data_IF_400852188811
#
_entry.id   IF_400852188811
#
_cell.length_a   1.000
_cell.length_b   1.000
_cell.length_c   1.000
_cell.angle_alpha   90.00
_cell.angle_beta   90.00
_cell.angle_gamma   90.00
#
_symmetry.space_group_name_H-M   'P 1'
#
loop_
_entity.id
_entity.type
_entity.pdbx_description
1 polymer ?
#
# COMPACT_ATOMS: atom_id res chain seq x y z
N UNK A 1 4.32 24.17 30.33
CA UNK A 1 2.93 22.48 30.89
C UNK A 1 3.88 21.51 30.02
N UNK A 2 4.91 20.27 31.14
CA UNK A 2 4.91 19.11 30.61
C UNK A 2 3.72 18.62 30.25
N UNK A 3 2.56 18.39 28.56
CA UNK A 3 2.17 17.21 28.84
C UNK A 3 2.01 16.05 29.10
N UNK A 4 1.14 15.51 30.09
CA UNK A 4 0.84 14.25 30.88
C UNK A 4 1.04 13.22 29.33
N UNK A 5 2.03 12.44 29.67
CA UNK A 5 2.49 10.72 28.95
C UNK A 5 1.06 10.32 29.30
N UNK A 6 0.01 9.43 28.53
CA UNK A 6 -0.52 8.71 28.72
C UNK A 6 -0.15 7.14 28.38
N UNK A 7 -0.36 6.00 29.42
CA UNK A 7 0.14 4.97 29.22
C UNK A 7 -0.64 4.32 28.77
N UNK A 8 -0.76 3.33 27.98
CA UNK A 8 -1.70 2.54 27.49
C UNK A 8 -2.06 0.96 28.64
N UNK A 9 -2.57 0.20 28.74
CA UNK A 9 -3.15 -1.12 29.01
C UNK A 9 -2.05 -2.07 28.47
N UNK A 10 -1.49 -2.65 28.47
CA UNK A 10 -0.62 -3.88 27.84
C UNK A 10 -1.36 -4.25 26.52
N UNK A 11 -2.97 -4.64 26.81
CA UNK A 11 -3.65 -4.86 25.76
C UNK A 11 -4.39 -4.39 24.73
N UNK A 12 -3.74 -2.96 24.84
CA UNK A 12 -4.49 -2.07 24.36
C UNK A 12 -5.13 -2.64 22.57
N UNK A 13 -3.89 -3.37 21.81
CA UNK A 13 -4.27 -3.61 20.88
C UNK A 13 -4.55 -5.03 20.48
N UNK A 14 -4.88 -5.60 21.79
CA UNK A 14 -4.57 -7.64 21.68
C UNK A 14 -5.88 -7.69 20.63
N UNK A 15 -6.65 -7.13 20.29
CA UNK A 15 -8.31 -7.19 19.24
C UNK A 15 -7.50 -7.31 18.27
N UNK A 16 -6.61 -6.41 18.30
CA UNK A 16 -6.17 -5.82 16.25
C UNK A 16 -5.74 -6.80 15.41
N UNK A 17 -5.10 -8.14 15.87
CA UNK A 17 -4.93 -9.28 15.47
C UNK A 17 -5.48 -10.31 15.44
N UNK A 18 -6.63 -10.63 15.92
CA UNK A 18 -7.40 -11.28 15.87
C UNK A 18 -8.26 -10.92 14.56
N UNK A 19 -8.60 -9.48 14.37
CA UNK A 19 -9.61 -9.30 13.22
C UNK A 19 -9.02 -9.24 12.42
N UNK A 20 -7.65 -8.85 11.84
CA UNK A 20 -7.01 -8.83 10.55
C UNK A 20 -6.97 -10.58 10.76
N UNK A 21 -6.67 -12.00 11.44
CA UNK A 21 -6.90 -12.87 11.55
C UNK A 21 -8.45 -13.40 10.33
N UNK A 22 -9.59 -13.03 11.52
CA UNK A 22 -10.81 -13.30 10.81
C UNK A 22 -11.04 -12.49 9.01
N UNK A 23 -10.30 -11.41 9.18
CA UNK A 23 -10.79 -10.79 7.89
C UNK A 23 -9.87 -11.96 6.70
N UNK A 24 -8.81 -12.68 7.25
CA UNK A 24 -8.09 -12.99 6.25
C UNK A 24 -9.09 -14.84 5.92
N UNK A 25 -9.86 -14.55 6.60
CA UNK A 25 -10.49 -16.20 6.02
C UNK A 25 -11.30 -16.60 4.66
N UNK A 26 -10.50 -17.10 4.10
CA UNK A 26 -11.10 -17.55 2.58
C UNK A 26 -12.73 -17.84 2.42
N UNK A 27 -13.36 -18.31 3.69
CA UNK A 27 -14.78 -18.96 3.43
C UNK A 27 -15.71 -17.26 3.84
N UNK A 28 -15.13 -16.16 4.39
CA UNK A 28 -15.51 -14.97 4.24
C UNK A 28 -14.70 -14.11 4.56
N UNK A 29 -14.12 -13.77 3.48
CA UNK A 29 -12.72 -12.54 3.08
C UNK A 29 -13.62 -11.26 3.50
N UNK A 30 -12.70 -10.30 4.39
CA UNK A 30 -13.51 -9.06 4.28
C UNK A 30 -12.46 -8.02 4.13
N UNK A 31 -12.65 -7.12 3.42
CA UNK A 31 -11.43 -6.24 3.26
C UNK A 31 -11.32 -5.22 4.45
N UNK A 32 -9.98 -4.62 5.17
CA UNK A 32 -9.89 -3.89 6.26
C UNK A 32 -8.45 -2.77 5.73
N UNK A 33 -8.99 -1.42 6.88
CA UNK A 33 -8.37 -0.85 6.82
C UNK A 33 -7.19 -0.03 8.48
N UNK A 34 -6.07 -1.13 8.65
CA UNK A 34 -5.37 -0.93 9.62
C UNK A 34 -4.75 0.64 9.97
N UNK A 35 -5.56 1.28 10.68
CA UNK A 35 -5.00 2.42 11.72
C UNK A 35 -3.66 2.28 12.40
N UNK A 36 -2.59 2.53 12.16
CA UNK A 36 -1.32 2.46 12.95
C UNK A 36 -0.25 3.71 12.88
N UNK A 37 -0.36 4.23 13.62
CA UNK A 37 0.45 4.61 13.70
C UNK A 37 2.44 4.81 14.15
N UNK A 38 3.20 5.52 13.88
CA UNK A 38 4.41 5.35 13.86
C UNK A 38 5.22 4.34 15.01
N UNK A 39 5.90 3.43 14.90
CA UNK A 39 6.13 2.83 16.47
C UNK A 39 4.83 1.69 16.39
N UNK A 40 3.99 1.23 16.25
CA UNK A 40 2.56 0.86 16.39
C UNK A 40 3.06 -0.79 16.85
N UNK A 41 3.40 -1.15 15.42
CA UNK A 41 3.93 -2.35 14.74
C UNK A 41 2.73 -3.00 13.85
N UNK A 42 2.96 -2.16 12.71
CA UNK A 42 2.11 -2.31 11.24
C UNK A 42 2.99 -3.57 10.83
N UNK A 43 3.78 -3.93 10.68
CA UNK A 43 4.58 -5.15 10.08
C UNK A 43 4.24 -6.19 11.19
N UNK A 44 4.37 -6.27 12.44
CA UNK A 44 4.04 -7.17 13.44
C UNK A 44 3.04 -7.52 12.94
N UNK A 45 1.59 -6.81 13.16
CA UNK A 45 0.16 -7.39 12.78
C UNK A 45 -0.07 -8.08 11.66
N UNK A 46 0.81 -7.71 10.57
CA UNK A 46 0.67 -8.33 8.89
C UNK A 46 1.15 -9.54 8.81
N UNK A 47 2.53 -9.56 9.44
CA UNK A 47 3.35 -11.02 9.66
C UNK A 47 2.32 -12.07 10.57
N UNK A 48 2.01 -11.27 12.05
CA UNK A 48 1.10 -12.62 12.54
C UNK A 48 -0.22 -12.66 11.87
N UNK A 49 -0.97 -12.11 10.95
CA UNK A 49 -1.93 -12.14 9.87
C UNK A 49 -1.76 -13.45 8.83
N UNK A 50 -0.48 -13.60 8.20
CA UNK A 50 -0.16 -14.18 7.29
C UNK A 50 0.60 -15.76 8.38
N UNK A 51 1.12 -15.51 9.29
CA UNK A 51 1.34 -16.99 10.25
C UNK A 51 0.27 -17.50 10.59
N UNK A 52 -0.74 -16.64 10.90
CA UNK A 52 -2.37 -17.36 10.75
C UNK A 52 -3.06 -18.23 9.90
N UNK A 53 -2.71 -17.24 8.84
CA UNK A 53 -3.57 -17.55 7.58
C UNK A 53 -3.01 -18.99 7.17
N UNK A 54 -1.70 -19.00 7.03
CA UNK A 54 -0.56 -20.41 6.90
C UNK A 54 -1.09 -21.42 7.24
N UNK A 55 -1.23 -21.63 8.95
CA UNK A 55 -1.43 -22.46 9.80
C UNK A 55 -3.12 -22.73 9.42
N UNK A 56 -4.00 -21.84 9.31
CA UNK A 56 -5.24 -22.67 9.19
C UNK A 56 -5.69 -22.65 7.93
N UNK A 57 -4.92 -22.08 7.03
CA UNK A 57 -5.61 -22.48 5.33
C UNK A 57 -4.03 -22.97 4.37
N UNK A 58 -3.23 -22.37 4.48
CA UNK A 58 -1.91 -22.69 3.87
C UNK A 58 -2.07 -24.09 2.65
N UNK A 59 -2.35 -25.36 3.50
CA UNK A 59 -2.18 -26.83 2.60
C UNK A 59 -3.34 -26.51 1.63
N UNK A 60 -4.49 -25.80 2.00
CA UNK A 60 -5.80 -25.79 0.91
C UNK A 60 -4.70 -24.85 -0.09
N UNK A 61 -4.52 -24.02 0.03
CA UNK A 61 -3.98 -22.31 -0.78
C UNK A 61 -3.30 -23.03 -1.77
N UNK A 62 -1.74 -23.80 -1.20
CA UNK A 62 -0.78 -24.54 -1.97
C UNK A 62 -1.52 -25.72 -2.79
N UNK A 63 -1.84 -26.43 -2.51
CA UNK A 63 -3.11 -27.33 -3.32
C UNK A 63 -3.57 -26.38 -4.59
N UNK A 64 -3.99 -25.79 -4.39
CA UNK A 64 -5.02 -24.94 -5.08
C UNK A 64 -4.09 -23.81 -5.92
N UNK A 65 -3.10 -23.69 -6.10
CA UNK A 65 -2.40 -22.76 -6.80
C UNK A 65 -2.77 -21.43 -5.93
N UNK A 66 -2.84 -20.80 -4.67
CA UNK A 66 -3.44 -19.57 -4.58
C UNK A 66 -2.68 -19.01 -3.82
N UNK A 67 -1.88 -17.84 -3.96
CA UNK A 67 -1.48 -17.08 -2.90
C UNK A 67 -2.14 -16.03 -2.10
N UNK A 68 -1.35 -15.12 -1.25
CA UNK A 68 -1.43 -14.27 -1.04
C UNK A 68 -0.69 -12.87 -1.10
N UNK A 69 -0.85 -11.99 -1.98
CA UNK A 69 0.02 -10.74 -2.25
C UNK A 69 -0.03 -10.03 -1.18
N UNK A 70 1.40 -9.47 -1.08
CA UNK A 70 1.86 -7.94 0.07
C UNK A 70 2.90 -7.22 -0.87
N UNK A 71 2.23 -6.21 -0.76
CA UNK A 71 2.49 -4.99 -1.63
C UNK A 71 3.36 -3.88 -0.57
N UNK A 72 4.48 -3.45 -0.66
CA UNK A 72 5.18 -3.06 0.11
C UNK A 72 5.96 -1.77 -0.64
N UNK A 73 6.28 -0.43 0.04
CA UNK A 73 7.22 0.75 -0.88
C UNK A 73 8.64 0.37 -1.26
N UNK A 74 9.14 -0.31 -0.74
CA UNK A 74 10.51 -0.38 -0.62
C UNK A 74 10.91 -2.04 -0.54
N UNK A 75 12.28 -2.06 -1.03
CA UNK A 75 12.83 -3.55 -0.87
C UNK A 75 12.72 -4.03 0.08
N UNK A 76 13.94 -2.86 1.48
CA UNK A 76 14.23 -3.50 2.17
C UNK A 76 12.36 -3.65 3.34
N UNK A 77 11.60 -3.12 3.21
CA UNK A 77 10.65 -3.88 4.10
C UNK A 77 9.66 -5.27 3.06
N UNK A 78 9.95 -5.50 1.98
CA UNK A 78 10.04 -6.27 1.29
C UNK A 78 10.53 -8.08 2.13
N UNK A 79 12.41 -7.67 2.07
CA UNK A 79 13.32 -8.34 2.56
C UNK A 79 12.66 -8.91 3.96
N UNK A 80 12.50 -7.49 4.87
CA UNK A 80 12.25 -7.62 6.33
C UNK A 80 10.67 -8.57 6.55
N UNK A 81 9.91 -8.16 5.92
CA UNK A 81 8.98 -9.27 5.65
C UNK A 81 9.07 -10.58 4.95
N UNK A 82 9.71 -10.80 4.13
CA UNK A 82 9.88 -12.25 3.33
C UNK A 82 10.85 -13.53 4.80
N UNK A 83 12.23 -12.42 5.26
CA UNK A 83 12.73 -13.00 6.45
C UNK A 83 11.92 -13.48 7.67
N UNK A 84 10.70 -12.92 8.10
CA UNK A 84 9.92 -13.14 9.25
C UNK A 84 8.94 -14.09 8.48
N UNK A 85 8.53 -14.14 7.39
CA UNK A 85 7.29 -14.87 7.02
C UNK A 85 8.20 -16.75 6.64
N UNK A 86 9.63 -16.32 6.63
CA UNK A 86 11.05 -17.59 6.49
C UNK A 86 10.63 -18.08 4.56
N UNK A 87 10.75 -16.91 4.09
CA UNK A 87 10.78 -17.11 2.78
C UNK A 87 9.42 -17.88 1.89
N UNK A 88 8.24 -18.47 2.95
CA UNK A 88 7.07 -18.86 2.37
C UNK A 88 6.51 -18.75 1.07
N UNK A 89 6.58 -19.87 0.24
CA UNK A 89 6.24 -19.72 -1.13
C UNK A 89 4.56 -19.61 -1.50
N UNK A 90 3.98 -19.67 -0.43
CA UNK A 90 2.12 -19.19 0.14
C UNK A 90 2.37 -17.79 -0.71
N UNK A 91 2.96 -16.83 0.21
CA UNK A 91 3.23 -15.07 -0.09
C UNK A 91 3.88 -15.07 -1.07
N UNK A 92 3.58 -13.75 -1.91
CA UNK A 92 4.40 -13.03 -2.79
C UNK A 92 4.58 -11.44 -2.42
N UNK A 93 5.89 -11.48 -1.48
CA UNK A 93 6.04 -10.70 -1.07
C UNK A 93 7.07 -9.67 -2.40
N UNK A 94 6.18 -8.28 -2.57
CA UNK A 94 7.25 -7.10 -4.03
C UNK A 94 6.89 -5.93 -3.60
N UNK A 95 7.92 -5.31 -4.05
CA UNK A 95 7.28 -3.76 -3.95
C UNK A 95 6.48 -3.44 -5.31
N UNK A 96 5.56 -2.41 -5.03
CA UNK A 96 4.12 -2.35 -6.02
C UNK A 96 4.70 -2.21 -7.69
N UNK A 97 5.67 -1.65 -7.66
CA UNK A 97 6.08 -1.52 -9.32
C UNK A 97 6.46 -3.28 -9.19
N UNK A 98 7.32 -3.79 -8.91
CA UNK A 98 7.26 -5.47 -8.99
C UNK A 98 6.31 -5.97 -9.30
N UNK A 99 5.26 -5.99 -8.16
CA UNK A 99 4.07 -6.52 -8.46
C UNK A 99 3.57 -6.69 -9.50
N UNK A 100 3.32 -4.90 -10.14
CA UNK A 100 2.04 -4.38 -11.20
C UNK A 100 3.23 -5.51 -12.76
N UNK A 101 4.63 -4.89 -12.79
CA UNK A 101 5.46 -5.53 -14.04
C UNK A 101 4.93 -6.82 -13.85
N UNK A 102 4.90 -8.00 -12.77
CA UNK A 102 5.04 -9.09 -13.42
C UNK A 102 3.67 -9.55 -13.50
N UNK A 103 2.96 -8.69 -13.21
CA UNK A 103 1.27 -8.91 -13.98
C UNK A 103 1.66 -8.62 -15.16
N UNK A 104 1.40 -7.67 -15.90
CA UNK A 104 1.81 -7.19 -16.81
C UNK A 104 2.64 -7.32 -17.97
N UNK A 105 3.98 -8.06 -17.72
CA UNK A 105 5.12 -8.26 -18.54
C UNK A 105 4.63 -9.19 -20.07
N UNK A 106 4.06 -9.56 -19.73
CA UNK A 106 3.50 -10.59 -21.04
C UNK A 106 2.50 -9.77 -21.98
N UNK A 107 1.77 -8.92 -21.61
CA UNK A 107 1.18 -8.24 -22.44
C UNK A 107 1.38 -7.21 -23.36
N UNK A 108 2.12 -7.78 -24.30
CA UNK A 108 3.25 -6.62 -24.73
C UNK A 108 2.33 -6.11 -26.15
N UNK A 109 1.30 -6.88 -26.32
CA UNK A 109 0.75 -5.59 -27.39
C UNK A 109 -0.52 -5.00 -27.09
N UNK A 110 -1.20 -5.42 -25.78
CA UNK A 110 -2.27 -4.83 -24.94
C UNK A 110 -1.62 -3.32 -24.20
N UNK A 111 -0.23 -3.50 -24.07
CA UNK A 111 0.56 -2.59 -23.30
C UNK A 111 1.12 -1.87 -24.55
N UNK A 112 1.14 -1.79 -25.63
CA UNK A 112 1.25 -0.93 -27.01
C UNK A 112 -0.12 -0.07 -27.46
N UNK A 113 -0.89 -1.06 -27.26
CA UNK A 113 -2.06 -0.44 -27.47
C UNK A 113 -2.56 0.72 -26.88
N UNK A 114 -2.31 0.43 -25.35
CA UNK A 114 -2.42 1.80 -24.34
C UNK A 114 -1.72 2.51 -24.66
N UNK A 115 -0.26 2.53 -24.21
CA UNK A 115 0.45 3.59 -24.55
C UNK A 115 0.32 4.55 -25.80
N UNK A 116 0.00 4.07 -27.38
CA UNK A 116 -0.41 4.54 -28.28
C UNK A 116 -1.54 5.67 -27.65
N UNK A 117 -2.94 4.62 -27.10
CA UNK A 117 -3.70 5.57 -27.25
C UNK A 117 -3.39 6.82 -26.08
N UNK A 118 -2.64 6.31 -25.01
CA UNK A 118 -1.93 7.42 -24.02
C UNK A 118 -1.02 8.71 -24.86
N UNK A 119 -0.53 8.23 -24.89
CA UNK A 119 0.26 9.08 -26.38
C UNK A 119 0.12 10.22 -27.07
N UNK A 120 -0.91 9.99 -27.66
CA UNK A 120 -2.03 10.59 -28.63
C UNK A 120 -2.80 11.39 -27.70
N UNK A 121 -3.21 11.57 -26.89
CA UNK A 121 -3.99 11.88 -25.81
C UNK A 121 -3.03 13.39 -25.46
N UNK A 122 -2.55 12.65 -24.78
CA UNK A 122 -0.74 13.49 -24.28
C UNK A 122 -0.68 14.74 -25.22
N UNK A 123 -0.38 13.77 -26.37
CA UNK A 123 0.32 14.90 -27.60
C UNK A 123 -1.05 16.10 -27.92
N UNK A 124 -2.27 15.49 -28.28
CA UNK A 124 -3.09 16.65 -28.37
C UNK A 124 -3.09 17.49 -27.31
N UNK A 125 -3.22 16.93 -25.67
CA UNK A 125 -3.36 17.90 -24.75
C UNK A 125 -2.34 19.07 -24.55
N UNK A 126 -0.75 18.88 -24.73
CA UNK A 126 -0.09 19.46 -25.22
C UNK A 126 0.25 20.37 -26.22
N UNK A 127 -0.66 20.18 -27.54
CA UNK A 127 -1.07 20.63 -28.15
C UNK A 127 -1.63 21.97 -27.98
N UNK A 128 -3.10 21.49 -27.55
CA UNK A 128 -3.88 22.74 -26.82
C UNK A 128 -3.30 23.89 -25.87
N UNK A 129 -2.50 23.25 -24.99
CA UNK A 129 -1.88 24.05 -24.21
C UNK A 129 -0.69 24.99 -25.35
N UNK A 130 -0.66 24.55 -26.08
CA UNK A 130 0.44 24.80 -26.94
C UNK A 130 -0.46 26.48 -27.61
N UNK A 131 -1.21 25.86 -28.26
CA UNK A 131 -2.04 27.07 -29.40
C UNK A 131 -2.76 28.06 -28.12
N UNK A 132 -2.65 27.73 -26.86
CA UNK A 132 -3.29 29.03 -25.77
C UNK A 132 -2.11 29.58 -25.15
N UNK A 133 -1.04 29.07 -25.31
CA UNK A 133 0.04 29.72 -24.67
C UNK A 133 0.83 30.87 -25.14
N UNK A 134 1.64 31.20 -24.69
CA UNK A 134 2.73 32.81 -25.19
C UNK A 134 4.07 31.77 -26.11
N UNK A 135 4.06 32.06 -27.24
CA UNK A 135 4.98 31.40 -27.82
C UNK A 135 6.50 32.56 -27.78
N UNK A 136 7.57 31.08 -27.85
CA UNK A 136 8.88 31.48 -27.91
C UNK A 136 9.72 31.48 -25.90
N UNK A 137 8.45 31.39 -25.16
CA UNK A 137 8.53 31.24 -23.67
C UNK A 137 9.43 29.69 -23.57
N UNK A 138 10.39 29.75 -22.65
CA UNK A 138 10.56 28.67 -22.14
C UNK A 138 9.25 27.27 -21.83
N UNK A 139 8.65 27.56 -21.17
CA UNK A 139 7.40 26.35 -21.35
C UNK A 139 6.70 26.16 -22.78
N UNK A 140 6.67 27.02 -23.76
CA UNK A 140 6.96 27.03 -25.16
C UNK A 140 7.63 25.69 -25.62
N UNK A 141 9.16 26.05 -25.05
CA UNK A 141 10.38 25.72 -25.74
C UNK A 141 9.81 23.80 -25.40
N UNK A 142 9.78 23.67 -23.95
CA UNK A 142 9.70 22.15 -23.50
C UNK A 142 8.78 21.74 -23.51
N UNK A 143 6.90 22.41 -23.96
CA UNK A 143 6.27 21.66 -24.85
C UNK A 143 6.22 21.22 -25.83
N UNK A 144 7.12 21.72 -27.16
CA UNK A 144 7.44 21.68 -28.22
C UNK A 144 8.08 20.27 -27.92
N UNK A 145 9.18 20.30 -27.44
CA UNK A 145 10.39 19.29 -27.40
C UNK A 145 9.50 18.00 -26.71
N UNK A 146 8.48 17.77 -25.74
CA UNK A 146 7.88 16.93 -25.07
C UNK A 146 6.79 16.84 -26.40
N UNK A 147 6.55 17.57 -27.24
CA UNK A 147 5.38 16.93 -28.67
C UNK A 147 6.71 16.37 -29.06
N UNK A 148 7.64 16.37 -29.49
CA UNK A 148 8.23 15.94 -30.79
C UNK A 148 8.75 14.31 -30.01
N UNK A 149 9.60 14.51 -28.75
CA UNK A 149 9.59 12.98 -28.41
C UNK A 149 8.37 12.12 -28.02
N UNK A 150 7.52 12.63 -27.50
CA UNK A 150 6.14 12.19 -27.75
C UNK A 150 5.96 11.00 -29.63
N UNK A 151 6.16 12.01 -30.21
CA UNK A 151 5.27 11.89 -31.42
C UNK A 151 6.51 10.55 -32.04
N UNK A 152 8.09 11.26 -32.20
CA UNK A 152 8.90 9.91 -32.28
C UNK A 152 8.73 8.44 -31.47
N UNK A 153 8.27 8.43 -30.15
CA UNK A 153 7.59 7.04 -29.32
C UNK A 153 6.52 6.71 -30.00
N UNK A 154 5.82 7.13 -30.35
CA UNK A 154 4.15 7.08 -31.39
C UNK A 154 4.43 6.71 -32.26
N UNK A 155 5.36 7.09 -33.02
CA UNK A 155 5.68 6.35 -34.51
C UNK A 155 6.40 5.14 -34.14
N UNK A 156 7.76 4.67 -33.33
CA UNK A 156 8.13 3.86 -33.00
C UNK A 156 7.29 2.78 -32.58
N UNK A 157 6.21 2.77 -32.00
CA UNK A 157 4.74 1.93 -31.41
C UNK A 157 4.38 1.35 -32.71
N UNK A 158 4.31 2.01 -33.61
CA UNK A 158 3.65 1.89 -35.39
C UNK A 158 4.20 0.12 -35.87
N UNK A 159 5.00 -0.51 -35.07
CA UNK A 159 5.34 -2.07 -35.23
C UNK A 159 4.92 -2.44 -33.55
N UNK A 160 4.63 -4.16 -33.75
CA UNK A 160 4.84 -5.29 -32.48
C UNK A 160 5.85 -4.13 -32.17
N UNK A 161 5.73 -4.62 -30.64
CA UNK A 161 7.23 -4.58 -29.64
C UNK A 161 7.14 -5.21 -28.40
N UNK A 162 8.27 -5.57 -27.59
CA UNK A 162 8.61 -6.36 -26.60
C UNK A 162 8.77 -5.12 -25.85
N UNK A 163 8.55 -5.20 -24.10
CA UNK A 163 8.63 -4.09 -23.43
C UNK A 163 9.29 -4.48 -22.02
N UNK A 164 9.96 -3.62 -21.91
CA UNK A 164 11.19 -4.63 -20.58
C UNK A 164 10.54 -3.44 -19.29
N UNK A 165 11.03 -3.82 -17.95
CA UNK A 165 11.32 -2.89 -17.03
C UNK A 165 11.76 -3.31 -15.48
N UNK A 166 12.91 -2.45 -15.52
CA UNK A 166 13.45 -2.52 -14.11
C UNK A 166 12.97 -1.73 -12.71
N UNK A 167 12.73 -2.41 -12.11
CA UNK A 167 12.43 -1.58 -10.28
C UNK A 167 13.16 -1.06 -9.73
N UNK A 168 14.58 -1.66 -9.73
CA UNK A 168 15.46 -1.12 -9.42
C UNK A 168 16.96 -0.38 -9.93
N UNK A 169 16.49 0.43 -10.89
CA UNK A 169 17.47 0.59 -11.78
C UNK A 169 16.93 1.91 -12.79
N UNK A 170 17.70 2.66 -13.01
CA UNK A 170 17.46 3.71 -14.55
C UNK A 170 17.50 2.60 -15.47
N UNK A 171 16.16 2.75 -16.22
CA UNK A 171 15.36 2.41 -17.55
C UNK A 171 16.16 2.60 -18.59
N UNK A 172 17.56 2.81 -18.57
CA UNK A 172 18.52 2.75 -19.76
C UNK A 172 18.08 2.14 -21.11
N UNK A 173 17.96 2.74 -22.10
CA UNK A 173 17.84 2.37 -23.71
C UNK A 173 16.29 2.50 -24.34
N UNK A 174 16.34 2.37 -25.59
CA UNK A 174 15.23 2.86 -26.18
C UNK A 174 14.27 2.23 -26.01
N UNK A 175 13.49 2.22 -24.95
CA UNK A 175 11.98 2.01 -23.98
C UNK A 175 11.57 0.94 -23.49
N UNK A 176 12.40 1.00 -21.96
CA UNK A 176 11.90 0.68 -20.67
C UNK A 176 10.35 1.38 -20.36
N UNK A 177 9.30 0.97 -20.15
CA UNK A 177 8.21 1.31 -19.25
C UNK A 177 8.36 2.33 -18.37
N UNK A 178 8.32 3.51 -18.25
CA UNK A 178 7.94 3.98 -16.90
C UNK A 178 7.73 3.71 -15.32
N UNK A 179 7.97 4.42 -14.75
CA UNK A 179 7.59 3.57 -12.93
C UNK A 179 5.69 4.14 -13.18
N UNK A 180 5.55 5.04 -13.73
CA UNK A 180 4.18 5.59 -13.60
C UNK A 180 3.49 4.88 -14.72
N UNK A 181 4.03 4.46 -15.99
CA UNK A 181 3.39 3.77 -16.94
C UNK A 181 2.99 2.50 -16.58
N UNK A 182 4.22 1.75 -15.82
CA UNK A 182 3.48 0.64 -15.11
C UNK A 182 2.43 0.45 -14.65
N UNK A 183 2.27 1.83 -13.43
CA UNK A 183 1.19 1.24 -12.20
C UNK A 183 -0.35 1.74 -12.84
N UNK A 184 0.23 2.55 -14.01
CA UNK A 184 -1.09 3.23 -14.78
C UNK A 184 -1.75 2.22 -15.64
N UNK A 185 -0.76 1.05 -16.63
CA UNK A 185 -1.20 0.04 -17.50
C UNK A 185 -1.60 -0.71 -16.43
N UNK A 186 -1.06 -1.13 -15.39
CA UNK A 186 -1.47 -2.08 -14.59
C UNK A 186 -3.03 -1.89 -13.88
N UNK A 187 -3.34 -0.74 -13.59
CA UNK A 187 -4.47 0.45 -12.87
C UNK A 187 -5.47 0.20 -14.37
N UNK A 188 -5.23 0.45 -14.75
CA UNK A 188 -6.35 0.42 -16.46
C UNK A 188 -6.64 -0.89 -16.51
N UNK A 189 -5.52 -2.14 -16.58
CA UNK A 189 -6.22 -3.32 -17.21
C UNK A 189 -6.66 -3.91 -16.10
N UNK A 190 -6.29 -3.53 -14.69
CA UNK A 190 -7.45 -4.59 -13.54
C UNK A 190 -8.73 -3.57 -13.93
N UNK A 191 -9.00 -2.80 -14.29
CA UNK A 191 -10.35 -1.75 -14.11
C UNK A 191 -10.87 -2.69 -16.08
N UNK A 192 -10.15 -2.02 -17.33
CA UNK A 192 -10.83 -2.56 -18.21
C UNK A 192 -11.06 -4.13 -19.00
N UNK A 193 -10.19 -4.66 -18.74
CA UNK A 193 -9.73 -6.44 -18.71
C UNK A 193 -10.52 -7.10 -18.01
N UNK A 194 -11.80 -8.06 -18.16
CA UNK A 194 -12.32 -8.62 -17.17
C UNK A 194 -11.82 -9.72 -16.65
N UNK A 195 -11.08 -10.32 -17.83
CA UNK A 195 -10.39 -11.88 -18.01
C UNK A 195 -9.31 -11.46 -16.93
N UNK A 196 -8.30 -10.05 -17.49
CA UNK A 196 -7.15 -10.16 -16.60
C UNK A 196 -7.50 -9.92 -15.03
N UNK A 197 -8.58 -9.23 -14.60
CA UNK A 197 -8.89 -9.16 -13.71
C UNK A 197 -9.20 -10.23 -12.11
N UNK A 198 -9.91 -11.07 -13.44
CA UNK A 198 -10.16 -12.23 -12.92
C UNK A 198 -9.01 -13.11 -12.49
N UNK A 199 -7.79 -13.13 -13.25
CA UNK A 199 -6.40 -14.12 -13.05
C UNK A 199 -5.68 -13.28 -11.65
N UNK A 200 -6.00 -11.98 -11.57
CA UNK A 200 -5.68 -11.58 -10.39
C UNK A 200 -6.50 -11.56 -9.14
N UNK A 201 -7.88 -11.96 -9.19
CA UNK A 201 -8.53 -12.45 -8.42
C UNK A 201 -8.54 -13.66 -7.62
N UNK A 202 -8.42 -14.81 -8.68
CA UNK A 202 -8.50 -15.98 -8.73
C UNK A 202 -6.81 -16.49 -7.75
N UNK A 203 -5.89 -15.65 -8.20
CA UNK A 203 -4.58 -15.93 -7.83
C UNK A 203 -3.80 -15.34 -6.56
N UNK A 204 -4.67 -14.47 -6.34
CA UNK A 204 -4.38 -13.25 -5.04
C UNK A 204 -5.59 -12.96 -4.45
N UNK A 205 -6.64 -13.70 -3.57
CA UNK A 205 -7.91 -13.72 -3.10
C UNK A 205 -7.59 -12.83 -1.60
N UNK A 206 -6.54 -12.49 -1.04
CA UNK A 206 -6.17 -11.48 -0.49
C UNK A 206 -4.92 -10.65 -0.99
N UNK A 207 -5.17 -9.08 -0.78
CA UNK A 207 -3.93 -8.49 -1.23
C UNK A 207 -3.90 -7.27 -0.50
N UNK A 208 -2.16 -7.36 0.58
CA UNK A 208 -2.26 -7.30 1.35
C UNK A 208 -1.16 -5.61 1.06
N UNK A 209 -1.43 -4.44 1.33
CA UNK A 209 -0.62 -2.79 0.95
C UNK A 209 -0.59 -2.98 2.29
N UNK A 210 1.25 -2.59 2.47
CA UNK A 210 1.69 -1.87 3.40
C UNK A 210 2.21 -0.44 3.18
N UNK A 211 2.39 0.42 4.31
CA UNK A 211 2.09 2.04 3.92
C UNK A 211 1.02 2.44 2.38
N UNK A 212 -0.16 1.97 2.66
CA UNK A 212 -0.97 1.66 1.66
C UNK A 212 -1.16 3.55 1.19
N UNK A 213 -0.82 4.51 2.49
CA UNK A 213 -0.55 5.86 2.19
C UNK A 213 -0.02 6.42 1.34
N UNK A 214 0.69 6.07 1.01
CA UNK A 214 1.91 6.34 -0.21
C UNK A 214 1.60 5.78 -1.51
N UNK A 215 0.98 4.79 -1.91
CA UNK A 215 0.16 4.09 -3.07
C UNK A 215 -0.46 4.94 -3.97
N UNK A 216 -0.54 5.30 -5.15
CA UNK A 216 -0.83 6.07 -6.52
C UNK A 216 -1.98 5.78 -6.26
N UNK A 217 -2.62 7.08 -6.59
CA UNK A 217 -4.21 6.88 -6.02
C UNK A 217 -5.09 6.32 -7.42
N UNK A 218 -4.37 6.27 -8.84
CA UNK A 218 -5.15 5.45 -9.75
C UNK A 218 -5.24 4.03 -9.08
N UNK A 219 -4.06 3.43 -8.98
CA UNK A 219 -3.95 2.27 -8.66
C UNK A 219 -4.93 2.07 -7.51
N UNK A 220 -4.72 2.65 -6.39
CA UNK A 220 -5.87 2.26 -4.99
C UNK A 220 -7.32 2.70 -5.55
N UNK A 221 -7.57 3.29 -6.24
CA UNK A 221 -9.15 3.41 -7.07
C UNK A 221 -9.57 2.32 -7.85
N UNK A 222 -8.21 1.47 -8.92
CA UNK A 222 -8.85 0.29 -9.30
C UNK A 222 -8.97 -0.59 -8.30
N UNK A 223 -8.00 -0.94 -7.41
CA UNK A 223 -8.36 -1.87 -6.18
C UNK A 223 -9.66 -2.04 -5.97
N UNK A 224 -9.97 -0.82 -5.48
CA UNK A 224 -11.62 -0.19 -4.93
C UNK A 224 -12.64 -0.94 -5.96
N UNK A 225 -12.58 -0.23 -6.83
CA UNK A 225 -13.44 -1.10 -7.87
C UNK A 225 -13.50 -2.91 -8.28
N UNK A 226 -12.36 -3.57 -7.98
CA UNK A 226 -11.95 -4.87 -8.03
C UNK A 226 -12.59 -5.23 -6.68
N UNK A 227 -12.25 -4.78 -5.26
CA UNK A 227 -12.76 -5.14 -4.07
C UNK A 227 -14.53 -5.45 -4.37
N UNK A 228 -15.06 -3.84 -4.74
CA UNK A 228 -16.68 -3.94 -5.21
C UNK A 228 -17.18 -4.82 -5.79
N UNK A 229 -16.58 -5.33 -6.77
CA UNK A 229 -17.27 -5.98 -7.96
C UNK A 229 -17.02 -7.54 -7.16
N UNK A 230 -16.34 -8.17 -6.44
CA UNK A 230 -15.55 -9.44 -6.20
C UNK A 230 -15.40 -9.36 -4.43
N UNK A 231 -16.66 -8.91 -4.18
CA UNK A 231 -17.19 -9.49 -2.90
C UNK A 231 -17.43 -10.50 -2.22
N UNK A 232 -16.84 -11.21 -0.84
CA UNK A 232 -16.96 -12.48 -0.64
C UNK A 232 -16.20 -13.41 -1.44
N UNK A 233 -15.04 -12.91 -1.67
CA UNK A 233 -14.10 -13.84 -3.24
C UNK A 233 -12.38 -13.16 -2.71
N UNK A 234 -12.64 -11.75 -3.14
CA UNK A 234 -11.59 -10.76 -2.42
C UNK A 234 -11.53 -9.98 -1.71
N UNK A 235 -10.25 -9.81 -1.15
CA UNK A 235 -10.54 -8.98 0.09
C UNK A 235 -9.28 -7.68 0.04
N UNK A 236 -8.85 -6.76 0.02
CA UNK A 236 -8.10 -5.94 0.21
C UNK A 236 -7.46 -5.91 1.65
N UNK A 237 -6.69 -5.86 2.22
CA UNK A 237 -5.92 -5.37 3.64
C UNK A 237 -5.42 -3.90 3.39
N UNK A 238 -5.52 -3.01 3.96
CA UNK A 238 -4.55 -1.69 3.59
C UNK A 238 -4.16 -1.43 5.30
N UNK A 239 -2.56 -1.50 5.44
CA UNK A 239 -2.27 -0.83 6.23
C UNK A 239 -1.33 0.37 6.59
N UNK A 240 -1.62 1.37 7.22
CA UNK A 240 -0.72 3.18 7.00
C UNK A 240 -1.10 3.75 8.06
N UNK A 241 -0.57 5.15 7.98
CA UNK A 241 -0.82 5.74 8.72
C UNK A 241 -1.12 7.18 8.28
N UNK A 242 -2.08 7.85 7.58
CA UNK A 242 -2.35 9.19 6.79
C UNK A 242 -1.65 10.37 7.11
N UNK A 243 -1.12 10.36 8.41
CA UNK A 243 -0.22 11.66 9.03
C UNK A 243 0.98 10.99 8.42
N UNK A 244 1.73 10.03 8.09
CA UNK A 244 2.93 9.73 7.36
C UNK A 244 3.42 9.06 6.12
N UNK A 245 1.88 10.47 5.45
CA UNK A 245 2.76 10.20 3.63
C UNK A 245 3.41 11.71 3.12
N UNK A 246 4.37 11.27 2.54
CA UNK A 246 5.40 11.61 2.26
C UNK A 246 5.06 11.83 0.77
N UNK A 247 4.40 11.38 -0.09
CA UNK A 247 4.88 11.04 -2.12
C UNK A 247 3.24 11.69 -2.07
N UNK A 248 3.22 12.90 -3.31
CA UNK A 248 2.56 13.70 -3.45
C UNK A 248 1.29 12.87 -4.45
N UNK A 249 1.47 11.43 -4.66
CA UNK A 249 0.75 10.88 -5.70
C UNK A 249 -0.06 9.74 -4.98
N UNK A 250 -0.37 9.72 -3.36
CA UNK A 250 -1.19 9.12 -2.81
C UNK A 250 -2.62 9.50 -2.76
N UNK A 251 -3.67 8.88 -2.41
CA UNK A 251 -5.02 9.25 -2.52
C UNK A 251 -5.18 9.75 -1.17
N UNK A 252 -5.81 11.30 -0.91
CA UNK A 252 -5.51 11.94 0.30
C UNK A 252 -6.42 11.90 1.01
N UNK A 253 -7.71 10.87 0.84
CA UNK A 253 -8.72 10.71 1.63
C UNK A 253 -8.83 9.58 1.65
N UNK A 254 -7.38 8.27 1.77
CA UNK A 254 -7.65 6.92 2.03
C UNK A 254 -7.71 6.70 3.59
N UNK A 255 -8.47 5.57 3.83
CA UNK A 255 -9.62 5.37 4.98
C UNK A 255 -11.13 6.20 5.61
N UNK A 256 -10.90 8.00 4.68
CA UNK A 256 -12.15 8.59 5.42
C UNK A 256 -13.60 8.28 5.38
N UNK A 257 -13.61 7.77 3.68
CA UNK A 257 -14.76 6.90 3.18
C UNK A 257 -14.64 5.26 2.62
N UNK A 258 -14.29 4.83 3.31
CA UNK A 258 -14.44 3.32 2.99
C UNK A 258 -15.60 2.48 3.65
N UNK A 259 -16.02 1.94 2.79
CA UNK A 259 -17.80 1.30 3.25
C UNK A 259 -17.53 0.77 4.40
N UNK A 260 -18.68 0.61 5.36
CA UNK A 260 -19.04 0.12 6.39
C UNK A 260 -18.85 -1.76 7.14
N UNK A 261 -18.72 -1.92 5.76
CA UNK A 261 -18.40 -3.39 5.36
C UNK A 261 -17.02 -3.84 5.87
N UNK A 262 -15.96 -2.54 5.68
CA UNK A 262 -15.04 -3.01 5.78
C UNK A 262 -14.47 -3.12 7.21
N UNK A 263 -13.44 -3.38 7.67
CA UNK A 263 -13.29 -3.60 9.48
C UNK A 263 -12.12 -2.67 9.07
N UNK A 264 -12.05 -1.34 10.63
CA UNK A 264 -11.22 -0.75 10.68
C UNK A 264 -10.21 -0.74 12.10
N UNK A 265 -9.81 -1.76 11.92
CA UNK A 265 -8.95 -2.04 13.22
C UNK A 265 -7.82 -0.50 13.80
N UNK A 266 -7.20 -0.51 14.87
CA UNK A 266 -6.84 0.48 15.15
C UNK A 266 -5.63 0.22 15.98
N UNK A 267 -4.20 0.44 15.82
CA UNK A 267 -3.11 0.16 16.66
C UNK A 267 -3.11 1.28 17.33
N UNK A 268 -2.58 1.86 18.79
CA UNK A 268 -2.74 2.85 19.78
C UNK A 268 -1.86 2.79 20.37
N UNK A 269 -1.01 1.38 20.64
CA UNK A 269 0.49 1.39 21.00
C UNK A 269 1.35 1.66 20.36
N UNK A 270 2.29 2.37 21.27
CA UNK A 270 3.67 3.06 20.57
C UNK A 270 5.01 1.87 21.08
N UNK A 271 5.05 1.29 20.39
CA UNK A 271 6.71 0.33 21.11
C UNK A 271 8.03 0.70 20.90
N UNK A 272 8.12 1.46 20.04
CA UNK A 272 9.34 2.54 19.51
C UNK A 272 10.11 2.97 20.41
N UNK A 273 9.23 4.47 20.56
CA UNK A 273 9.71 5.28 21.28
C UNK A 273 8.82 5.47 22.70
N UNK A 274 10.56 6.43 23.48
CA UNK A 274 10.62 6.57 24.67
C UNK A 274 9.22 7.54 24.94
N UNK A 275 8.43 7.81 26.16
CA UNK A 275 7.35 8.56 26.25
C UNK A 275 7.49 9.74 25.94
N UNK A 276 8.38 10.67 26.22
CA UNK A 276 8.73 11.69 25.83
C UNK A 276 8.39 12.08 24.21
N UNK A 277 8.77 11.19 23.43
CA UNK A 277 8.96 11.21 21.77
C UNK A 277 7.33 11.02 21.79
N UNK A 278 7.04 10.49 22.16
CA UNK A 278 5.46 10.20 22.13
C UNK A 278 4.53 11.05 22.53
N UNK A 279 4.73 11.73 23.40
CA UNK A 279 3.71 12.60 23.60
C UNK A 279 3.99 14.01 22.71
N UNK A 280 5.61 14.48 22.16
CA UNK A 280 5.37 15.47 21.31
C UNK A 280 4.94 14.96 20.74
N UNK A 281 4.85 13.84 19.44
CA UNK A 281 4.57 13.14 18.45
C UNK A 281 2.48 13.49 18.49
N UNK A 282 2.03 12.86 19.59
CA UNK A 282 0.58 13.50 19.75
C UNK A 282 0.54 14.47 20.12
N UNK A 283 0.99 15.60 20.26
CA UNK A 283 0.72 17.02 20.22
C UNK A 283 0.70 17.42 19.04
N UNK A 284 1.91 17.44 18.00
CA UNK A 284 1.72 17.30 16.42
C UNK A 284 0.36 17.18 15.89
N UNK A 285 -0.03 15.51 16.09
CA UNK A 285 -1.64 15.12 15.93
C UNK A 285 -2.48 15.70 15.95
N UNK A 286 -2.94 16.51 17.34
CA UNK A 286 -3.55 16.98 17.95
C UNK A 286 -4.29 17.57 16.68
N UNK A 287 -3.34 18.60 16.50
CA UNK A 287 -3.62 19.59 15.61
C UNK A 287 -4.25 19.36 13.81
N UNK A 288 -4.07 17.59 13.67
CA UNK A 288 -5.01 17.32 12.43
C UNK A 288 -5.93 16.02 12.99
N UNK A 289 -6.27 15.73 14.07
CA UNK A 289 -7.65 15.24 14.18
C UNK A 289 -7.08 13.97 14.18
N UNK A 290 -6.08 13.24 14.21
CA UNK A 290 -5.46 12.36 14.28
C UNK A 290 -5.65 11.17 15.37
N UNK A 291 -5.81 10.13 15.55
CA UNK A 291 -5.47 8.72 16.53
C UNK A 291 -4.20 8.90 17.33
N UNK A 292 -4.48 9.12 18.72
CA UNK A 292 -3.49 9.46 19.86
C UNK A 292 -2.78 7.69 19.90
N UNK A 293 -1.56 7.98 20.31
CA UNK A 293 -0.44 7.02 20.45
C UNK A 293 -0.21 6.71 21.72
N UNK A 294 -0.23 5.71 22.24
CA UNK A 294 0.14 5.61 23.89
C UNK A 294 1.00 4.89 23.82
N UNK A 295 1.71 5.49 25.46
CA UNK A 295 3.33 4.49 25.36
C UNK A 295 3.48 3.13 25.90
N UNK A 296 4.19 2.51 26.11
CA UNK A 296 3.83 0.70 26.16
C UNK A 296 4.97 0.94 27.57
N UNK A 297 4.82 0.29 28.70
CA UNK A 297 5.42 0.49 29.66
C UNK A 297 5.53 -0.86 30.21
N UNK A 298 6.36 -1.87 30.25
CA UNK A 298 6.81 -2.54 31.02
C UNK A 298 6.53 -3.06 32.41
N UNK A 299 6.33 -1.93 33.30
CA UNK A 299 6.41 -1.69 34.80
C UNK A 299 5.25 -2.52 35.60
N UNK A 300 3.51 -2.62 34.71
CA UNK A 300 2.79 -3.05 35.09
C UNK A 300 2.59 -4.55 35.06
N UNK A 301 3.13 -5.42 34.88
CA UNK A 301 3.00 -6.84 34.62
C UNK A 301 3.40 -7.25 36.19
N UNK A 302 3.80 -6.72 37.17
CA UNK A 302 3.98 -6.91 38.48
C UNK A 302 2.96 -6.83 39.18
N UNK A 303 1.97 -8.02 39.94
CA UNK A 303 0.84 -7.81 40.88
C UNK A 303 1.23 -6.62 41.20
N UNK A 304 0.15 -5.88 42.06
CA UNK A 304 -0.02 -4.81 43.42
C UNK A 304 0.73 -5.59 44.66
N UNK A 305 1.88 -5.60 44.41
CA UNK A 305 2.62 -5.33 45.87
C UNK A 305 1.75 -4.89 47.07
N UNK A 306 0.49 -5.54 47.76
CA UNK A 306 0.47 -5.07 48.60
C UNK A 306 0.99 -3.82 50.00
N UNK A 307 0.99 -2.72 49.84
CA UNK A 307 1.34 -1.82 50.49
C UNK A 307 1.67 -2.05 52.22
N UNK A 308 2.89 -3.07 52.49
CA UNK A 308 2.55 -2.89 54.19
C UNK A 308 3.20 -1.28 54.43
N UNK A 309 2.07 -1.07 55.07
CA UNK A 309 2.64 0.68 56.14
C UNK A 309 3.61 -0.13 57.01
N UNK A 310 4.78 0.86 56.76
CA UNK A 310 5.44 1.40 57.75
C UNK A 310 5.70 2.66 57.62
N UNK A 311 5.03 3.26 59.21
CA UNK A 311 5.47 4.67 59.54
C UNK A 311 6.77 4.59 59.90
N UNK A 312 7.30 5.73 59.38
CA UNK A 312 8.65 6.06 59.79
C UNK A 312 8.74 7.42 60.34
N UNK A 313 8.67 7.43 61.70
CA UNK A 313 8.40 8.58 62.70
C UNK A 313 9.52 9.37 62.83
N UNK A 314 9.77 10.74 62.85
CA UNK A 314 10.99 11.49 63.06
C UNK A 314 12.34 11.33 62.41
#
# INVERSE_FOLDING_TARGET
MVSSFTTGIPDTDNSVDVIIAECLNPQAPKSFFLYAGAGSGKTYSLVKGLEFFEKAHGAKFRKIGKKIAVITYTNAACDEIIERVKNNPLFHISTIHSFCWLQIKTFHNDIRNWLQAALSDEITGLQKKEAKGRSGTQASLIRQQSIVSKRERLDWLSKPREFTYNPNGDNIGKTPLSHSEVLNIFGDFLISKPAFQQIIVNRYPFLLIDESQDTNKHLIEAFFVVEEQHQGRFSLGLFGDMMQRIYGDGKIDLGENLPDRWAKPIKQMNRRSSSRIVTLANDIRAEYGSCIQYVYCEFYCVEPIAAYNTKITL
#
